data_IF_239490083566
#
_entry.id   IF_239490083566
#
_cell.length_a   1.000
_cell.length_b   1.000
_cell.length_c   1.000
_cell.angle_alpha   90.00
_cell.angle_beta   90.00
_cell.angle_gamma   90.00
#
_symmetry.space_group_name_H-M   'P 1'
#
loop_
_entity.id
_entity.type
_entity.pdbx_description
1 polymer ?
#
# COMPACT_ATOMS: atom_id res chain seq x y z
N UNK A 1 17.81 10.34 -6.01
CA UNK A 1 16.68 10.48 -6.84
C UNK A 1 15.92 11.54 -6.79
N UNK A 2 15.85 12.14 -7.65
CA UNK A 2 15.04 13.77 -7.23
C UNK A 2 13.56 13.73 -7.89
N UNK A 3 13.32 12.45 -7.48
CA UNK A 3 11.66 12.53 -8.39
C UNK A 3 10.41 13.02 -7.38
N UNK A 4 9.34 13.56 -7.07
CA UNK A 4 8.41 13.54 -6.20
C UNK A 4 7.51 12.73 -5.66
N UNK A 5 7.13 12.41 -4.25
CA UNK A 5 6.40 11.53 -3.96
C UNK A 5 4.67 11.12 -4.24
N UNK A 6 4.52 11.74 -5.29
CA UNK A 6 3.42 11.64 -5.81
C UNK A 6 3.94 10.27 -7.41
N UNK A 7 5.20 10.35 -7.87
CA UNK A 7 5.77 9.29 -8.97
C UNK A 7 6.01 7.82 -7.95
N UNK A 8 5.99 7.79 -6.73
CA UNK A 8 6.00 6.44 -6.30
C UNK A 8 4.74 6.16 -5.54
N UNK A 9 4.93 4.74 -5.68
CA UNK A 9 3.72 4.06 -4.77
C UNK A 9 4.60 3.22 -3.56
N UNK A 10 4.34 3.42 -2.30
CA UNK A 10 5.19 2.63 -1.64
C UNK A 10 3.87 1.23 -1.14
N UNK A 11 4.56 -0.18 -1.46
CA UNK A 11 3.81 -1.30 -0.99
C UNK A 11 4.37 -1.78 -0.10
N UNK A 12 3.56 -2.37 1.19
CA UNK A 12 4.07 -2.84 2.45
C UNK A 12 2.71 -3.80 2.14
N UNK A 13 2.94 -4.10 3.73
CA UNK A 13 1.80 -5.76 4.52
C UNK A 13 1.31 -4.97 5.52
N UNK A 14 1.61 -3.77 6.33
CA UNK A 14 1.18 -3.53 7.33
C UNK A 14 1.09 -2.35 7.50
N UNK A 15 -0.62 -2.04 8.29
CA UNK A 15 -1.17 -0.75 7.85
C UNK A 15 -0.66 0.47 8.88
N UNK A 16 0.29 0.00 9.90
CA UNK A 16 0.00 1.26 10.95
C UNK A 16 1.67 1.80 10.73
N UNK A 17 2.69 0.73 10.01
CA UNK A 17 3.78 1.34 9.32
C UNK A 17 3.95 1.79 8.01
N UNK A 18 3.76 0.39 7.18
CA UNK A 18 4.18 0.87 5.88
C UNK A 18 3.08 2.04 5.04
N UNK A 19 1.60 1.51 5.28
CA UNK A 19 0.54 2.37 4.55
C UNK A 19 0.74 3.78 5.73
N UNK A 20 1.12 3.63 6.71
CA UNK A 20 0.49 5.23 6.89
C UNK A 20 2.02 6.16 7.35
N UNK A 21 2.58 5.31 6.73
CA UNK A 21 4.05 5.93 6.37
C UNK A 21 3.98 6.71 4.99
N UNK A 22 3.70 5.73 3.89
CA UNK A 22 3.22 6.28 2.63
C UNK A 22 2.53 7.21 2.82
N UNK A 23 1.31 7.40 3.00
CA UNK A 23 0.04 8.50 3.32
C UNK A 23 0.69 9.37 3.51
N UNK A 24 1.56 9.59 5.13
CA UNK A 24 2.13 10.77 5.95
C UNK A 24 3.18 11.18 4.77
N UNK A 25 3.83 10.79 4.21
CA UNK A 25 5.02 10.79 3.03
C UNK A 25 4.06 11.36 1.48
N UNK A 26 2.84 11.42 1.91
CA UNK A 26 2.09 12.20 0.61
C UNK A 26 2.23 11.36 -0.71
N UNK A 27 2.68 9.79 -0.58
CA UNK A 27 2.89 8.92 -1.35
C UNK A 27 1.76 8.13 -1.77
N UNK A 28 1.59 8.02 -3.09
CA UNK A 28 0.20 6.48 -3.06
C UNK A 28 0.73 5.20 -2.50
N UNK A 29 -0.20 4.14 -2.03
CA UNK A 29 0.14 3.28 -1.27
C UNK A 29 -0.95 1.83 -1.72
N UNK A 30 0.18 1.02 -1.28
CA UNK A 30 -0.49 -0.40 -1.79
C UNK A 30 -0.15 -1.66 -0.48
N UNK A 31 -1.65 -2.40 0.11
CA UNK A 31 -1.59 -3.31 0.61
C UNK A 31 -1.29 -4.72 -0.07
N UNK A 32 -0.80 -5.41 0.67
CA UNK A 32 -0.23 -6.37 -0.21
C UNK A 32 -1.07 -7.43 1.12
N UNK A 33 -1.95 -8.22 0.49
CA UNK A 33 -2.90 -8.92 2.09
C UNK A 33 -2.05 -10.71 2.13
N UNK A 34 -0.91 -11.00 1.41
CA UNK A 34 -0.10 -12.25 1.63
C UNK A 34 0.47 -12.94 2.87
N UNK A 35 0.62 -11.61 3.66
CA UNK A 35 1.73 -11.44 5.18
C UNK A 35 0.80 -11.37 6.27
N UNK A 36 0.72 -10.15 7.08
CA UNK A 36 0.24 -9.71 8.38
C UNK A 36 -0.94 -9.33 8.32
N UNK A 37 -1.16 -8.45 7.03
CA UNK A 37 -2.70 -8.04 7.58
C UNK A 37 -3.56 -8.72 7.06
N UNK A 38 -4.45 -9.10 7.81
CA UNK A 38 -5.52 -9.82 7.17
C UNK A 38 -7.06 -8.88 7.05
N UNK A 39 -7.87 -9.60 5.94
CA UNK A 39 -9.07 -8.32 6.06
C UNK A 39 -9.61 -7.90 6.95
N UNK A 40 -9.59 -9.47 7.75
CA UNK A 40 -10.40 -7.97 9.05
C UNK A 40 -9.89 -7.25 9.99
N UNK A 41 -8.43 -6.91 10.03
CA UNK A 41 -7.44 -6.21 10.05
C UNK A 41 -7.70 -4.83 9.70
N UNK A 42 -7.84 -4.86 8.43
CA UNK A 42 -7.78 -3.86 7.34
C UNK A 42 -9.37 -3.24 7.73
N UNK A 43 -10.90 -4.24 7.99
CA UNK A 43 -12.01 -3.45 8.10
C UNK A 43 -11.88 -2.44 9.21
N UNK A 44 -10.94 -3.12 10.69
CA UNK A 44 -10.91 -3.01 11.74
C UNK A 44 -10.31 -1.35 11.96
N UNK A 45 -8.90 -1.50 11.31
CA UNK A 45 -7.93 0.00 10.93
C UNK A 45 -8.38 0.70 10.72
N UNK A 46 -8.39 2.33 11.00
CA UNK A 46 -8.79 3.50 10.64
C UNK A 46 -8.01 3.52 9.03
N UNK A 47 -6.49 3.26 8.68
CA UNK A 47 -5.87 3.22 7.91
C UNK A 47 -6.49 2.82 6.50
N UNK A 48 -6.27 3.89 5.55
CA UNK A 48 -6.60 3.24 4.45
C UNK A 48 -5.94 2.94 3.35
N UNK A 49 -5.33 2.20 2.45
CA UNK A 49 -4.27 2.48 1.48
C UNK A 49 -5.38 2.56 0.37
N UNK A 50 -4.50 3.10 -0.56
CA UNK A 50 -5.08 3.42 -2.29
C UNK A 50 -5.36 2.00 -2.66
N UNK A 51 -4.47 0.77 -2.59
CA UNK A 51 -4.92 -0.27 -3.51
C UNK A 51 -4.68 -1.13 -2.40
N UNK A 52 -5.82 -2.33 -2.67
CA UNK A 52 -5.40 -3.65 -1.51
C UNK A 52 -4.70 -4.94 -2.87
N UNK A 53 -4.26 -5.33 -2.72
CA UNK A 53 -3.32 -6.85 -3.36
C UNK A 53 -3.78 -8.15 -2.41
N UNK A 54 -3.98 -8.73 -3.61
CA UNK A 54 -3.61 -10.35 -2.95
C UNK A 54 -2.89 -11.32 -2.71
N UNK A 55 -2.11 -10.50 -3.62
CA UNK A 55 -0.42 -10.78 -3.47
C UNK A 55 0.31 -9.33 -4.37
N UNK A 56 1.93 -9.94 -4.14
CA UNK A 56 3.08 -9.01 -5.06
C UNK A 56 2.84 -9.20 -6.20
N UNK A 57 2.53 -10.30 -6.85
CA UNK A 57 1.84 -10.73 -8.17
C UNK A 57 0.96 -10.44 -9.04
N UNK A 58 -0.16 -9.72 -8.28
CA UNK A 58 -1.19 -8.75 -9.09
C UNK A 58 -0.58 -7.62 -8.95
N UNK A 59 0.60 -7.19 -8.44
CA UNK A 59 1.23 -5.62 -8.89
C UNK A 59 0.75 -4.91 -10.33
N UNK A 60 1.07 -5.91 -11.41
CA UNK A 60 1.11 -5.76 -12.78
C UNK A 60 -0.28 -5.03 -13.08
N UNK A 61 -1.54 -5.04 -12.35
CA UNK A 61 -3.11 -4.32 -12.52
C UNK A 61 -2.63 -2.89 -11.98
N UNK A 62 -1.76 -2.63 -11.33
CA UNK A 62 -1.46 -1.19 -10.93
C UNK A 62 -0.58 -0.28 -11.83
N UNK A 63 -0.12 -1.22 -12.47
CA UNK A 63 0.95 -0.03 -13.13
C UNK A 63 0.32 -0.66 -15.13
N UNK A 64 0.01 0.31 -15.41
CA UNK A 64 -0.37 -0.17 -17.05
C UNK A 64 1.08 1.06 -17.81
N UNK A 65 1.24 0.11 -18.37
CA UNK A 65 2.39 0.48 -19.25
C UNK A 65 1.62 1.44 -20.86
#
# INVERSE_FOLDING_TARGET
>A
MGLESAEYILIGDRLETDILMGLEAGMKTALVMTCVTDQKTLEASPVRPDHVLKSIADLGSLIQA
#
